data_IF_692501560883
#
_entry.id   IF_692501560883
#
_cell.length_a   1.000
_cell.length_b   1.000
_cell.length_c   1.000
_cell.angle_alpha   90.00
_cell.angle_beta   90.00
_cell.angle_gamma   90.00
#
_symmetry.space_group_name_H-M   'P 1'
#
loop_
_entity.id
_entity.type
_entity.pdbx_description
1 polymer ?
#
# COMPACT_ATOMS: atom_id res chain seq x y z
N UNK A 1 -6.41 8.84 -14.40
CA UNK A 1 -6.83 8.28 -12.97
C UNK A 1 -5.59 7.94 -12.57
N UNK A 2 -5.55 8.47 -10.99
CA UNK A 2 -4.20 8.21 -10.13
C UNK A 2 -4.54 7.31 -9.40
N UNK A 3 -3.16 6.32 -8.78
CA UNK A 3 -3.67 5.48 -7.87
C UNK A 3 -4.08 5.49 -6.18
N UNK A 4 -4.68 4.79 -5.85
CA UNK A 4 -5.41 5.48 -4.43
C UNK A 4 -4.64 5.19 -3.55
N UNK A 5 -4.28 6.10 -2.41
CA UNK A 5 -3.53 5.69 -1.19
C UNK A 5 -4.15 4.75 -0.51
N UNK A 6 -3.43 3.53 0.43
CA UNK A 6 -3.82 2.88 0.81
C UNK A 6 -4.03 3.16 2.09
N UNK A 7 -4.70 3.30 3.46
CA UNK A 7 -5.01 3.58 4.39
C UNK A 7 -4.50 3.50 5.96
N UNK A 8 -4.10 1.96 5.20
CA UNK A 8 -3.11 1.61 6.37
C UNK A 8 -1.68 1.15 6.32
N UNK A 9 -0.73 1.25 4.97
CA UNK A 9 0.49 1.82 4.81
C UNK A 9 0.63 2.78 4.05
N UNK A 10 -0.35 3.98 3.96
CA UNK A 10 0.06 5.90 3.22
C UNK A 10 0.33 5.64 1.63
N UNK A 11 0.51 4.46 1.35
CA UNK A 11 1.16 4.54 -0.16
C UNK A 11 0.54 4.03 -1.37
N UNK A 12 0.49 4.21 -2.37
CA UNK A 12 -0.43 3.72 -3.70
C UNK A 12 0.17 2.03 -4.11
N UNK A 13 -0.52 1.30 -4.19
CA UNK A 13 -0.10 0.32 -5.02
C UNK A 13 0.95 0.14 -6.28
N UNK A 14 0.80 1.26 -6.62
CA UNK A 14 2.25 1.88 -7.72
C UNK A 14 3.55 1.93 -7.09
N UNK A 15 3.05 2.58 -6.21
CA UNK A 15 4.38 2.81 -4.86
C UNK A 15 4.92 1.83 -4.69
N UNK A 16 4.26 0.70 -3.94
CA UNK A 16 4.46 -0.44 -3.14
C UNK A 16 5.33 -1.37 -4.60
N UNK A 17 4.78 -1.63 -5.63
CA UNK A 17 4.84 -2.71 -6.51
C UNK A 17 5.80 -2.20 -7.27
N UNK A 18 6.18 -0.86 -7.71
CA UNK A 18 7.17 -0.30 -8.53
C UNK A 18 8.68 0.62 -8.53
N UNK A 19 8.36 0.56 -6.88
CA UNK A 19 8.86 1.98 -6.65
C UNK A 19 8.80 3.60 -6.71
N UNK A 20 7.56 3.48 -7.84
CA UNK A 20 7.44 4.82 -8.02
C UNK A 20 5.80 4.79 -8.83
N UNK A 21 5.57 5.94 -8.98
CA UNK A 21 4.34 6.36 -9.87
C UNK A 21 4.53 5.85 -11.30
N UNK A 22 3.19 4.82 -11.44
CA UNK A 22 3.11 5.27 -12.99
C UNK A 22 2.37 6.75 -13.99
N UNK A 23 2.85 7.03 -14.90
CA UNK A 23 2.90 8.18 -15.80
C UNK A 23 1.19 7.94 -16.10
N UNK A 24 0.39 9.08 -15.82
CA UNK A 24 -1.00 8.99 -16.18
C UNK A 24 -1.00 9.39 -17.61
N UNK A 25 -2.04 9.07 -18.76
CA UNK A 25 -2.08 8.75 -19.94
C UNK A 25 -2.13 10.79 -20.62
N UNK A 26 -2.38 11.58 -19.73
CA UNK A 26 -2.26 12.89 -19.85
C UNK A 26 -0.89 13.08 -19.86
N UNK A 27 0.09 13.00 -19.05
CA UNK A 27 1.46 12.87 -18.69
C UNK A 27 1.96 12.38 -19.49
N UNK A 28 2.04 11.24 -20.71
CA UNK A 28 2.31 10.52 -21.91
C UNK A 28 1.88 11.51 -22.84
N UNK A 29 0.88 12.12 -22.95
CA UNK A 29 0.10 12.95 -24.34
C UNK A 29 1.21 14.68 -24.08
N UNK A 30 1.24 14.95 -23.13
CA UNK A 30 1.62 16.33 -22.90
C UNK A 30 3.27 16.44 -22.21
N UNK A 31 4.10 17.25 -22.87
CA UNK A 31 5.04 17.14 -22.91
C UNK A 31 5.70 17.84 -21.35
N UNK A 32 6.17 17.15 -20.42
CA UNK A 32 6.56 17.68 -19.26
C UNK A 32 7.80 18.13 -19.33
N UNK A 33 8.45 19.22 -18.82
CA UNK A 33 9.25 19.72 -17.96
C UNK A 33 10.08 18.90 -17.71
N UNK A 34 11.18 19.36 -19.16
CA UNK A 34 12.38 17.86 -19.18
C UNK A 34 13.26 18.10 -17.75
N UNK A 35 12.91 17.22 -16.67
CA UNK A 35 13.84 16.89 -15.45
C UNK A 35 15.24 16.45 -16.26
N UNK A 36 16.39 16.87 -16.13
CA UNK A 36 17.91 16.46 -16.74
C UNK A 36 17.73 15.06 -16.26
N UNK A 37 18.25 13.96 -17.58
CA UNK A 37 17.78 12.82 -17.27
C UNK A 37 19.02 12.76 -16.52
N UNK A 38 18.83 11.95 -15.21
CA UNK A 38 19.93 11.21 -14.63
C UNK A 38 20.88 10.25 -15.17
N UNK A 39 21.76 9.89 -14.78
CA UNK A 39 22.58 8.93 -15.30
C UNK A 39 21.71 7.33 -14.56
N UNK A 40 21.70 7.08 -15.45
CA UNK A 40 21.46 5.49 -15.05
C UNK A 40 21.10 4.91 -14.26
N UNK A 41 22.83 4.57 -13.24
CA UNK A 41 23.01 4.09 -12.57
C UNK A 41 22.39 4.58 -11.22
N UNK A 42 22.46 6.49 -11.01
CA UNK A 42 21.76 6.69 -10.39
C UNK A 42 20.45 6.69 -10.29
N UNK A 43 19.68 6.58 -11.00
CA UNK A 43 18.45 6.11 -11.04
C UNK A 43 17.96 4.79 -11.11
N UNK A 44 18.54 3.17 -11.20
CA UNK A 44 18.45 2.41 -10.35
C UNK A 44 18.86 2.49 -9.50
N UNK A 45 19.97 3.12 -9.04
CA UNK A 45 19.78 3.29 -7.29
C UNK A 45 18.69 3.88 -6.41
N UNK A 46 18.06 4.93 -6.72
CA UNK A 46 17.13 5.49 -6.57
C UNK A 46 15.97 4.99 -6.26
N UNK A 47 15.74 3.82 -7.12
CA UNK A 47 14.54 2.87 -7.27
C UNK A 47 14.82 1.77 -6.66
N UNK A 48 15.97 1.44 -6.76
CA UNK A 48 15.69 0.33 -5.34
C UNK A 48 15.84 0.69 -3.72
N UNK A 49 16.42 1.89 -3.71
CA UNK A 49 16.18 2.35 -2.03
C UNK A 49 14.52 2.66 -1.73
N UNK A 50 13.88 3.18 -2.98
CA UNK A 50 12.66 3.36 -2.95
C UNK A 50 11.62 2.48 -2.55
N UNK A 51 12.13 1.08 -3.04
CA UNK A 51 11.46 0.22 -2.95
C UNK A 51 11.18 -0.29 -1.68
N UNK A 52 12.58 -0.44 -1.19
CA UNK A 52 13.45 -1.25 0.03
C UNK A 52 12.58 -0.56 1.18
N UNK A 53 12.67 1.15 1.64
CA UNK A 53 12.24 1.57 2.17
C UNK A 53 10.23 1.38 2.31
N UNK A 54 9.63 1.70 0.77
CA UNK A 54 8.23 1.14 0.87
C UNK A 54 8.43 0.17 1.87
N UNK A 55 8.84 -0.72 0.99
CA UNK A 55 8.15 -2.32 2.05
C UNK A 55 8.66 -2.81 2.81
N UNK A 56 9.59 -1.72 3.64
CA UNK A 56 10.59 -1.97 5.17
C UNK A 56 8.79 -0.79 6.01
N UNK A 57 8.92 -0.01 5.64
CA UNK A 57 7.81 0.83 5.73
C UNK A 57 6.36 -0.02 6.17
N UNK A 58 5.67 -0.15 4.45
CA UNK A 58 5.07 -1.33 4.90
C UNK A 58 4.14 -2.15 5.55
N UNK A 59 5.67 -2.96 6.02
CA UNK A 59 6.04 -4.06 6.90
C UNK A 59 6.08 -3.97 8.21
N UNK A 60 6.34 -2.83 8.82
CA UNK A 60 5.88 -2.26 9.81
C UNK A 60 4.11 -1.97 10.14
N UNK A 61 3.60 -0.87 9.17
CA UNK A 61 2.33 -0.63 9.35
C UNK A 61 1.37 -2.59 9.44
N UNK A 62 1.52 -2.73 8.31
CA UNK A 62 1.36 -3.92 8.25
C UNK A 62 0.88 -5.04 9.35
N UNK A 63 1.77 -4.93 10.51
CA UNK A 63 2.61 -5.91 11.76
C UNK A 63 1.62 -5.15 12.35
N UNK A 64 1.33 -4.01 12.77
CA UNK A 64 1.04 -2.93 13.82
C UNK A 64 -1.15 -3.32 13.29
N UNK A 65 -1.12 -2.86 12.17
CA UNK A 65 -2.44 -2.91 11.70
C UNK A 65 -2.99 -4.35 11.93
N UNK A 66 -2.11 -5.34 11.78
CA UNK A 66 -2.78 -6.75 11.56
C UNK A 66 -2.96 -7.14 13.28
N UNK A 67 -2.19 -6.51 14.31
CA UNK A 67 -2.05 -6.70 15.30
C UNK A 67 -3.73 -6.53 16.01
N UNK A 68 -3.76 -5.11 15.47
CA UNK A 68 -5.08 -4.37 16.29
C UNK A 68 -6.51 -5.31 15.63
N UNK A 69 -5.96 -5.20 14.20
CA UNK A 69 -7.62 -6.17 13.79
C UNK A 69 -8.03 -7.56 14.68
N UNK A 70 -6.94 -8.26 14.73
CA UNK A 70 -7.04 -9.76 15.26
C UNK A 70 -7.43 -9.11 16.73
N UNK A 71 -7.15 -8.61 17.47
CA UNK A 71 -7.54 -8.20 18.75
C UNK A 71 -9.13 -7.38 18.78
N UNK A 72 -9.29 -6.90 17.90
CA UNK A 72 -10.47 -6.19 17.34
C UNK A 72 -11.44 -7.49 17.36
N UNK A 73 -11.37 -8.46 15.95
CA UNK A 73 -11.80 -9.59 15.89
C UNK A 73 -12.33 -10.34 16.85
N UNK A 74 -11.12 -10.95 17.61
CA UNK A 74 -11.33 -11.67 18.86
C UNK A 74 -12.15 -11.62 20.09
N UNK A 75 -12.35 -9.75 19.99
CA UNK A 75 -13.27 -9.15 21.13
C UNK A 75 -14.41 -8.89 20.64
N UNK A 76 -14.96 -8.95 19.17
CA UNK A 76 -16.04 -9.17 18.65
C UNK A 76 -16.93 -10.10 19.02
N UNK A 77 -15.88 -11.59 18.67
CA UNK A 77 -15.86 -13.09 18.54
C UNK A 77 -16.53 -13.66 20.12
N UNK A 78 -15.86 -12.60 20.58
CA UNK A 78 -15.97 -13.26 22.31
C UNK A 78 -17.01 -12.27 22.69
N UNK A 79 -18.18 -11.30 22.08
CA UNK A 79 -18.98 -10.24 22.31
C UNK A 79 -20.31 -11.02 21.81
N UNK A 80 -20.19 -12.09 20.50
CA UNK A 80 -21.01 -12.62 20.13
C UNK A 80 -20.57 -14.03 19.94
N UNK A 81 -20.88 -14.70 20.86
CA UNK A 81 -21.16 -16.54 21.03
C UNK A 81 -21.90 -16.79 20.70
N UNK A 82 -21.52 -17.15 18.57
CA UNK A 82 -22.68 -17.96 18.24
C UNK A 82 -23.04 -19.33 18.92
N UNK A 83 -24.24 -19.66 19.43
CA UNK A 83 -24.99 -20.97 19.67
C UNK A 83 -25.32 -21.75 18.47
N UNK A 84 -25.46 -22.90 18.59
CA UNK A 84 -25.62 -24.27 17.42
C UNK A 84 -26.92 -23.94 16.88
N UNK A 85 -27.86 -23.04 17.32
CA UNK A 85 -29.42 -22.33 16.94
C UNK A 85 -29.88 -21.26 17.08
N UNK A 86 -28.60 -20.33 16.55
CA UNK A 86 -28.76 -19.10 15.99
C UNK A 86 -28.69 -19.03 14.86
N UNK A 87 -29.66 -18.73 13.97
CA UNK A 87 -30.22 -18.05 12.61
C UNK A 87 -28.88 -16.92 12.05
N UNK A 88 -28.14 -17.55 11.16
CA UNK A 88 -27.40 -16.89 10.04
C UNK A 88 -28.01 -16.57 9.05
N UNK A 89 -28.74 -15.13 9.19
CA UNK A 89 -29.05 -15.08 8.11
C UNK A 89 -28.18 -14.42 7.03
N UNK A 90 -28.35 -15.63 5.84
CA UNK A 90 -27.21 -15.31 4.62
C UNK A 90 -27.36 -13.91 4.07
#
# INVERSE_FOLDING_TARGET
MRSAVCRSTGFTANRMMLGREVYTTAELVYPLPTHEAKPVTEYVHNLEQSMVSVHETARKCLNGYQAHMKRDDDVRLCQNPYRVSDLVCA
#
